data_IF_518796801288
#
_entry.id   IF_518796801288
#
_cell.length_a   1.000
_cell.length_b   1.000
_cell.length_c   1.000
_cell.angle_alpha   90.00
_cell.angle_beta   90.00
_cell.angle_gamma   90.00
#
_symmetry.space_group_name_H-M   'P 1'
#
loop_
_entity.id
_entity.type
_entity.pdbx_description
1 polymer ?
#
# COMPACT_ATOMS: atom_id res chain seq x y z
N UNK A 1 -5.77 -9.76 8.56
CA UNK A 1 -5.58 -8.62 7.94
C UNK A 1 -5.30 -8.17 6.18
N UNK A 2 -5.45 -6.82 5.63
CA UNK A 2 -5.71 -7.20 4.47
C UNK A 2 -4.04 -6.70 4.09
N UNK A 3 -3.53 -7.39 2.48
CA UNK A 3 -2.61 -7.49 1.55
C UNK A 3 -2.37 -6.00 1.54
N UNK A 4 -1.27 -5.44 0.53
CA UNK A 4 -1.26 -4.59 0.04
C UNK A 4 -2.15 -4.10 -0.90
N UNK A 5 -1.90 -5.45 -2.11
CA UNK A 5 -3.55 -5.36 -3.15
C UNK A 5 -4.57 -4.88 -2.59
N UNK A 6 -5.14 -5.49 -1.56
CA UNK A 6 -6.34 -5.38 -0.72
C UNK A 6 -6.61 -4.13 -0.38
N UNK A 7 -5.31 -3.61 0.85
CA UNK A 7 -5.82 -2.49 1.36
C UNK A 7 -5.73 -1.41 0.65
N UNK A 8 -4.82 -1.50 -0.74
CA UNK A 8 -5.15 -0.75 -1.98
C UNK A 8 -6.78 -0.18 -2.66
N UNK A 9 -7.10 -1.56 -2.82
CA UNK A 9 -8.42 -1.54 -3.23
C UNK A 9 -9.48 -0.81 -2.39
N UNK A 10 -9.28 -1.15 -0.63
CA UNK A 10 -9.87 -0.90 0.30
C UNK A 10 -10.04 0.66 0.04
N UNK A 11 -8.59 1.66 0.18
CA UNK A 11 -8.39 2.26 -0.04
C UNK A 11 -9.47 3.66 -1.11
N UNK A 12 -9.68 2.64 -2.09
CA UNK A 12 -10.63 3.45 -3.36
C UNK A 12 -9.75 3.42 -4.65
N UNK A 13 -8.63 2.27 -4.48
CA UNK A 13 -8.07 2.23 -5.73
C UNK A 13 -6.86 2.65 -5.79
N UNK A 14 -5.76 2.70 -6.96
CA UNK A 14 -4.56 2.99 -6.91
C UNK A 14 -4.66 4.90 -7.32
N UNK A 15 -5.49 5.13 -8.15
CA UNK A 15 -5.67 6.48 -8.20
C UNK A 15 -5.90 7.41 -7.01
N UNK A 16 -6.66 6.89 -5.98
CA UNK A 16 -6.67 7.44 -4.93
C UNK A 16 -5.59 7.50 -3.70
N UNK A 17 -5.23 6.61 -3.58
CA UNK A 17 -3.63 6.06 -2.94
C UNK A 17 -2.48 6.98 -3.59
N UNK A 18 -2.55 7.11 -4.77
CA UNK A 18 -1.20 8.35 -5.36
C UNK A 18 -2.12 9.48 -5.30
N UNK A 19 -2.53 9.90 -4.76
CA UNK A 19 -3.03 11.49 -4.67
C UNK A 19 -3.12 11.86 -3.44
N UNK A 20 -2.91 10.37 -2.43
CA UNK A 20 -3.20 10.74 -1.46
C UNK A 20 -1.57 10.35 -0.33
N UNK A 21 -0.75 9.97 -1.24
CA UNK A 21 0.50 9.72 -0.88
C UNK A 21 1.51 10.98 -1.71
N UNK A 22 1.96 11.77 -1.33
CA UNK A 22 3.02 12.93 -1.90
C UNK A 22 4.17 12.45 -2.44
N UNK A 23 4.27 12.14 -3.68
CA UNK A 23 5.21 11.68 -4.34
C UNK A 23 5.37 10.48 -5.41
N UNK A 24 3.81 9.94 -5.10
CA UNK A 24 3.59 8.39 -5.42
C UNK A 24 2.58 8.83 -6.72
N UNK A 25 3.10 7.92 -7.83
CA UNK A 25 2.41 8.32 -8.66
C UNK A 25 1.36 6.82 -9.14
N UNK A 26 0.44 7.02 -9.61
CA UNK A 26 -0.60 5.90 -9.87
C UNK A 26 0.29 4.86 -10.65
N UNK A 27 0.75 4.51 -11.33
CA UNK A 27 1.97 3.87 -11.87
C UNK A 27 2.55 3.16 -11.02
N UNK A 28 3.53 4.20 -9.48
CA UNK A 28 4.27 3.28 -8.59
C UNK A 28 3.15 2.59 -8.09
N UNK A 29 1.83 3.58 -7.11
CA UNK A 29 0.68 2.19 -6.61
C UNK A 29 0.57 1.11 -7.27
N UNK A 30 0.23 1.38 -8.78
CA UNK A 30 0.05 -0.04 -9.46
C UNK A 30 1.22 -1.16 -9.61
N UNK A 31 2.58 -0.63 -9.12
CA UNK A 31 3.71 -1.51 -9.14
C UNK A 31 3.68 -2.31 -7.78
N UNK A 32 3.12 -1.32 -6.65
CA UNK A 32 2.97 -1.46 -5.39
C UNK A 32 1.85 -3.08 -5.10
N UNK A 33 0.33 -2.59 -5.93
CA UNK A 33 -0.12 -4.06 -6.23
C UNK A 33 0.12 -4.60 -6.79
N UNK A 34 0.93 -4.83 -8.03
CA UNK A 34 1.55 -6.05 -8.92
C UNK A 34 2.87 -6.88 -7.57
N UNK A 35 3.61 -6.06 -7.25
CA UNK A 35 4.54 -7.01 -6.52
C UNK A 35 3.88 -6.99 -5.02
N UNK A 36 2.47 -6.55 -4.85
CA UNK A 36 1.82 -6.94 -3.62
C UNK A 36 2.59 -6.55 -2.17
N UNK A 37 3.50 -5.81 -2.27
CA UNK A 37 4.30 -4.92 -1.49
C UNK A 37 4.80 -3.45 -1.79
N UNK A 38 4.79 -2.62 -0.39
CA UNK A 38 5.09 -1.32 -0.99
C UNK A 38 6.70 -1.02 -0.75
N UNK A 39 7.43 0.05 -1.40
CA UNK A 39 8.72 0.48 -1.36
C UNK A 39 9.65 0.92 -0.39
N UNK A 40 10.80 0.93 0.08
CA UNK A 40 11.21 1.36 1.22
C UNK A 40 10.92 3.01 1.27
N UNK A 41 10.71 3.66 0.66
CA UNK A 41 10.15 4.91 0.04
C UNK A 41 9.46 5.65 1.15
N UNK A 42 8.08 4.79 0.36
CA UNK A 42 6.69 5.23 0.78
C UNK A 42 6.23 4.02 1.97
N UNK A 43 7.05 3.36 3.00
CA UNK A 43 6.78 2.23 3.77
C UNK A 43 5.90 2.85 4.78
N UNK A 44 6.56 4.14 5.38
CA UNK A 44 5.80 4.92 6.40
C UNK A 44 4.33 5.43 6.24
N UNK A 45 4.67 5.61 4.83
CA UNK A 45 3.63 7.03 4.21
C UNK A 45 2.59 6.05 3.95
N UNK A 46 2.81 5.00 3.80
CA UNK A 46 1.69 3.97 3.20
C UNK A 46 0.75 3.87 4.20
N UNK A 47 1.90 3.49 5.27
CA UNK A 47 1.23 3.10 6.79
C UNK A 47 0.69 3.95 7.76
N UNK A 48 0.61 5.00 7.55
CA UNK A 48 0.36 5.67 7.85
C UNK A 48 -1.39 6.53 7.02
N UNK A 49 -1.36 6.23 5.57
CA UNK A 49 -2.25 6.38 5.08
C UNK A 49 -3.39 5.31 5.79
N UNK A 50 -3.11 4.53 5.65
CA UNK A 50 -3.85 2.88 6.35
C UNK A 50 -4.35 3.26 7.57
N UNK A 51 -3.52 4.07 8.36
CA UNK A 51 -4.06 4.45 9.87
C UNK A 51 -4.96 5.06 9.81
N UNK A 52 -5.37 6.27 8.99
CA UNK A 52 -5.71 7.45 9.04
C UNK A 52 -6.93 7.09 8.17
N UNK A 53 -6.97 6.11 7.30
CA UNK A 53 -8.40 5.25 6.54
C UNK A 53 -8.87 4.17 7.15
N UNK A 54 -8.51 3.88 8.16
CA UNK A 54 -8.71 2.77 9.16
C UNK A 54 -8.45 1.16 8.43
N UNK A 55 -7.67 1.42 7.68
CA UNK A 55 -7.46 0.17 6.44
C UNK A 55 -6.28 -0.57 7.60
N UNK A 56 -6.54 -1.86 7.84
CA UNK A 56 -5.27 -3.15 9.11
C UNK A 56 -5.19 -3.96 7.59
N UNK A 57 -3.42 -3.36 7.98
CA UNK A 57 -2.85 -4.14 7.58
C UNK A 57 -1.47 -5.10 8.30
N UNK A 58 -1.32 -5.44 7.63
CA UNK A 58 0.14 -6.28 8.53
C UNK A 58 1.46 -5.52 8.16
N UNK A 59 2.21 -4.84 9.02
CA UNK A 59 3.55 -3.73 8.48
C UNK A 59 4.42 -4.93 7.67
N UNK A 60 4.74 -5.87 8.37
CA UNK A 60 5.71 -6.94 7.88
C UNK A 60 5.40 -6.97 6.36
N UNK A 61 4.25 -7.52 5.89
CA UNK A 61 3.37 -7.96 4.80
C UNK A 61 3.78 -6.84 3.76
N UNK A 62 3.90 -5.44 4.21
CA UNK A 62 3.50 -4.42 3.46
C UNK A 62 5.04 -3.92 3.17
N UNK A 63 6.03 -4.20 3.95
CA UNK A 63 7.73 -4.03 3.91
C UNK A 63 8.05 -5.28 2.75
N UNK A 64 7.07 -6.51 3.55
CA UNK A 64 8.54 -8.16 2.71
C UNK A 64 7.72 -8.42 1.55
N UNK A 65 6.09 -8.20 1.52
CA UNK A 65 5.23 -8.42 0.26
C UNK A 65 4.84 -9.93 1.36
N UNK A 66 3.46 -10.45 0.35
CA UNK A 66 2.65 -11.12 0.75
C UNK A 66 3.59 -12.91 0.20
N UNK A 67 4.19 -13.34 0.98
CA UNK A 67 5.30 -14.37 0.34
C UNK A 67 4.54 -15.60 1.38
N UNK A 68 4.31 -16.63 0.68
CA UNK A 68 3.77 -17.16 1.25
C UNK A 68 5.83 -18.53 1.12
N UNK A 69 5.63 -18.25 2.20
CA UNK A 69 6.98 -19.55 2.24
C UNK A 69 6.91 -20.73 2.90
#
# INVERSE_FOLDING_TARGET
MLNVKEAIQDMGGADVVARLIPGATKNIVYHWSSANRVGPRFYLRFLELCSKMKVKVDPAKVMNGDKND
#
